data_IF_785516018879
#
_entry.id   IF_785516018879
#
_cell.length_a   1.000
_cell.length_b   1.000
_cell.length_c   1.000
_cell.angle_alpha   90.00
_cell.angle_beta   90.00
_cell.angle_gamma   90.00
#
_symmetry.space_group_name_H-M   'P 1'
#
loop_
_entity.id
_entity.type
_entity.pdbx_description
1 polymer ?
#
# COMPACT_ATOMS: atom_id res chain seq x y z
N UNK A 1 -23.49 8.61 8.87
CA UNK A 1 -21.90 8.61 7.81
C UNK A 1 -21.67 7.17 7.95
N UNK A 2 -21.20 6.25 7.38
CA UNK A 2 -20.48 5.35 7.88
C UNK A 2 -18.77 5.93 8.02
N UNK A 3 -18.29 5.19 8.89
CA UNK A 3 -17.01 5.94 9.49
C UNK A 3 -16.11 5.34 8.52
N UNK A 4 -14.71 6.05 8.17
CA UNK A 4 -13.80 6.27 7.18
C UNK A 4 -12.78 4.72 7.53
N UNK A 5 -12.51 4.30 6.38
CA UNK A 5 -11.99 2.76 6.40
C UNK A 5 -10.45 2.72 7.07
N UNK A 6 -10.10 4.37 7.16
CA UNK A 6 -8.61 4.55 7.88
C UNK A 6 -8.90 6.05 8.06
N UNK A 7 -8.14 6.92 9.22
CA UNK A 7 -8.06 7.80 9.87
C UNK A 7 -7.38 8.40 9.63
N UNK A 8 -6.00 8.27 9.21
CA UNK A 8 -4.98 8.97 9.03
C UNK A 8 -3.78 7.74 8.28
N UNK A 9 -4.26 8.24 6.83
CA UNK A 9 -3.15 7.41 5.47
C UNK A 9 -1.61 8.46 4.95
N UNK A 10 -0.98 7.87 5.49
CA UNK A 10 0.37 8.65 5.11
C UNK A 10 0.45 8.12 3.52
N UNK A 11 0.75 8.75 2.74
CA UNK A 11 1.65 8.72 0.92
C UNK A 11 3.18 8.59 1.22
N UNK A 12 3.16 7.63 1.13
CA UNK A 12 4.77 6.97 1.28
C UNK A 12 5.65 7.15 -0.26
N UNK A 13 6.41 8.11 -0.53
CA UNK A 13 7.09 8.55 -1.60
C UNK A 13 8.24 8.58 -1.57
N UNK A 14 9.54 8.25 -1.83
CA UNK A 14 11.35 8.05 -1.25
C UNK A 14 11.80 9.57 -1.62
N UNK A 15 11.29 10.02 -2.65
CA UNK A 15 11.83 10.94 -3.26
C UNK A 15 11.59 12.42 -1.93
N UNK A 16 10.24 12.22 -1.86
CA UNK A 16 9.87 13.21 -0.31
C UNK A 16 10.17 13.13 0.71
N UNK A 17 10.86 11.83 1.59
CA UNK A 17 11.24 11.44 2.39
C UNK A 17 12.66 12.45 2.68
N UNK A 18 12.51 13.17 4.22
CA UNK A 18 13.63 13.74 4.76
C UNK A 18 14.95 12.60 5.05
N UNK A 19 14.00 11.79 5.98
CA UNK A 19 14.70 10.54 6.22
C UNK A 19 14.79 9.25 5.61
N UNK A 20 15.22 8.11 5.89
CA UNK A 20 14.99 6.90 5.11
C UNK A 20 13.65 6.95 5.25
N UNK A 21 13.17 6.18 4.31
CA UNK A 21 11.56 5.96 3.70
C UNK A 21 11.04 4.80 4.21
N UNK A 22 11.81 4.32 5.36
CA UNK A 22 11.07 2.99 6.18
C UNK A 22 11.21 3.71 7.48
N UNK A 23 12.21 4.57 7.83
CA UNK A 23 12.52 5.37 9.08
C UNK A 23 11.43 6.44 9.42
N UNK A 24 10.87 7.17 7.78
CA UNK A 24 9.49 8.02 7.74
C UNK A 24 8.35 7.15 8.10
N UNK A 25 8.07 5.65 7.73
CA UNK A 25 6.85 5.03 7.59
C UNK A 25 6.72 4.75 9.40
N UNK A 26 7.86 4.22 10.14
CA UNK A 26 8.09 4.27 11.51
C UNK A 26 7.41 5.30 12.22
N UNK A 27 8.44 6.39 12.07
CA UNK A 27 8.04 7.57 12.86
C UNK A 27 6.12 7.71 12.45
N UNK A 28 5.80 7.62 11.15
CA UNK A 28 4.47 8.04 10.76
C UNK A 28 3.67 6.97 11.84
N UNK A 29 3.71 6.04 11.97
CA UNK A 29 3.00 5.42 12.42
C UNK A 29 2.73 5.14 14.13
N UNK A 30 4.32 5.57 14.83
CA UNK A 30 4.67 6.31 15.96
C UNK A 30 3.14 7.34 16.24
N UNK A 31 3.57 8.05 15.41
CA UNK A 31 2.48 9.53 15.19
C UNK A 31 0.65 9.25 15.35
N UNK A 32 0.61 7.97 14.97
CA UNK A 32 -0.80 7.37 14.59
C UNK A 32 -1.54 7.40 13.21
N UNK A 33 -0.45 7.21 12.56
CA UNK A 33 -1.17 6.70 11.26
C UNK A 33 -1.72 5.23 11.13
N UNK A 34 -2.55 4.75 10.91
CA UNK A 34 -3.65 3.49 10.78
C UNK A 34 -3.62 3.13 8.83
N UNK A 35 -3.09 3.71 8.52
CA UNK A 35 -2.54 3.12 6.86
C UNK A 35 -1.55 3.73 6.01
N UNK A 36 -0.66 3.34 5.59
CA UNK A 36 0.86 3.65 4.99
C UNK A 36 0.31 3.33 2.71
N UNK A 37 0.53 4.09 2.27
CA UNK A 37 0.59 3.89 0.95
C UNK A 37 1.48 3.51 0.31
N UNK A 38 1.98 3.03 -0.35
CA UNK A 38 3.35 2.79 -0.91
C UNK A 38 3.24 2.99 -2.52
N UNK A 39 3.69 4.85 -2.84
CA UNK A 39 2.94 5.01 -3.93
C UNK A 39 4.83 5.25 -4.73
N UNK A 40 5.07 4.83 -5.99
CA UNK A 40 6.39 4.78 -6.13
C UNK A 40 5.99 4.76 -7.90
N UNK A 41 6.16 5.87 -8.57
CA UNK A 41 5.51 6.19 -10.02
C UNK A 41 6.79 5.44 -10.86
N UNK A 42 7.97 5.62 -10.42
CA UNK A 42 9.10 5.61 -11.43
C UNK A 42 9.96 3.71 -11.04
N UNK A 43 9.54 3.23 -10.44
CA UNK A 43 9.39 1.79 -9.89
C UNK A 43 9.05 0.75 -10.57
N UNK A 44 9.69 -0.09 -11.24
CA UNK A 44 9.23 -1.69 -11.56
C UNK A 44 8.60 -2.30 -10.53
N UNK A 45 7.89 -3.43 -11.03
CA UNK A 45 6.70 -4.02 -9.67
C UNK A 45 8.19 -5.17 -8.87
N UNK A 46 8.76 -5.35 -9.50
CA UNK A 46 9.64 -5.98 -8.99
C UNK A 46 11.00 -5.50 -8.09
N UNK A 47 11.03 -4.05 -8.08
CA UNK A 47 11.71 -3.08 -7.23
C UNK A 47 11.01 -2.89 -6.30
N UNK A 48 9.51 -2.57 -6.68
CA UNK A 48 8.10 -1.93 -5.78
C UNK A 48 8.02 -3.18 -4.94
N UNK A 49 8.06 -4.70 -5.00
CA UNK A 49 8.04 -5.95 -4.68
C UNK A 49 9.24 -5.64 -3.41
N UNK A 50 10.58 -5.28 -3.64
CA UNK A 50 11.53 -5.70 -2.84
C UNK A 50 11.43 -4.96 -1.18
N UNK A 51 11.15 -3.61 -1.86
CA UNK A 51 10.85 -2.62 -0.98
C UNK A 51 9.79 -2.62 -0.17
N UNK A 52 8.62 -3.22 -1.04
CA UNK A 52 7.44 -3.25 -0.06
C UNK A 52 6.99 -4.56 0.67
N UNK A 53 8.02 -5.22 0.71
CA UNK A 53 8.23 -6.63 1.87
C UNK A 53 8.59 -6.26 3.07
N UNK A 54 10.00 -5.31 3.25
CA UNK A 54 10.04 -4.78 4.53
C UNK A 54 9.15 -3.43 4.94
N UNK A 55 8.47 -2.62 4.05
CA UNK A 55 7.66 -2.06 4.86
C UNK A 55 6.15 -2.44 4.91
N UNK A 56 5.72 -3.79 4.17
CA UNK A 56 4.80 -4.74 4.72
C UNK A 56 5.10 -5.24 5.86
N UNK A 57 5.73 -5.53 6.21
CA UNK A 57 6.60 -6.38 7.96
C UNK A 57 6.47 -4.93 8.51
N UNK A 58 6.69 -4.28 8.56
CA UNK A 58 6.73 -3.09 8.93
C UNK A 58 5.31 -2.92 9.64
N UNK A 59 4.34 -2.60 8.50
CA UNK A 59 2.61 -2.23 8.86
C UNK A 59 2.21 -3.46 9.59
N UNK A 60 2.35 -4.80 9.44
CA UNK A 60 2.02 -5.91 9.66
C UNK A 60 2.15 -6.06 11.56
N UNK A 61 3.48 -5.58 11.76
CA UNK A 61 4.02 -5.51 13.37
C UNK A 61 3.58 -4.83 14.01
N UNK A 62 2.76 -3.72 13.27
CA UNK A 62 1.87 -2.39 14.22
C UNK A 62 0.58 -2.57 14.05
N UNK A 63 -0.53 -3.77 13.07
CA UNK A 63 -1.79 -3.68 12.78
C UNK A 63 -1.96 -2.25 12.08
N UNK A 64 -0.97 -2.15 10.65
CA UNK A 64 -1.29 -0.91 10.16
C UNK A 64 -1.59 -1.37 8.95
N UNK A 65 -2.75 -0.78 8.36
CA UNK A 65 -3.16 -1.32 6.65
C UNK A 65 -1.73 -0.52 5.74
N UNK A 66 -1.45 -1.66 4.92
CA UNK A 66 -0.47 -1.03 3.60
C UNK A 66 -1.53 -1.27 2.35
N UNK A 67 -1.23 -0.04 1.27
CA UNK A 67 -2.09 0.16 0.38
C UNK A 67 -1.19 0.19 -1.05
N UNK A 68 -1.09 -0.47 -2.06
CA UNK A 68 -0.14 -0.71 -3.03
C UNK A 68 -1.05 0.58 -4.15
N UNK A 69 0.07 1.30 -4.04
CA UNK A 69 -0.38 2.39 -5.54
C UNK A 69 -0.06 1.90 -6.77
N UNK A 70 -1.52 2.12 -7.64
CA UNK A 70 -1.33 1.79 -9.08
C UNK A 70 -1.13 0.39 -9.83
N UNK A 71 -0.41 -0.40 -8.89
CA UNK A 71 0.24 -1.91 -8.97
C UNK A 71 -0.34 -3.06 -8.02
N UNK A 72 -1.41 -3.67 -9.07
CA UNK A 72 -2.38 -4.73 -8.20
C UNK A 72 -1.40 -6.19 -8.04
N UNK A 73 -0.38 -6.12 -9.20
CA UNK A 73 0.08 -7.13 -8.99
C UNK A 73 1.32 -7.60 -8.03
N UNK A 74 2.09 -6.03 -7.51
CA UNK A 74 2.66 -5.88 -6.36
C UNK A 74 1.63 -6.53 -5.14
N UNK A 75 0.67 -5.45 -5.09
CA UNK A 75 -0.37 -5.45 -3.97
C UNK A 75 -0.47 -7.44 -4.01
N UNK A 76 -0.85 -8.02 -4.65
CA UNK A 76 -1.22 -9.29 -4.63
C UNK A 76 -0.42 -10.21 -4.05
N UNK A 77 0.87 -9.63 -4.44
CA UNK A 77 2.04 -10.84 -4.28
C UNK A 77 2.56 -10.60 -2.68
N UNK A 78 2.42 -9.27 -2.74
CA UNK A 78 3.00 -8.75 -0.92
C UNK A 78 1.50 -9.52 0.02
N UNK A 79 0.48 -9.84 -0.25
CA UNK A 79 -0.32 -9.46 0.63
C UNK A 79 -0.72 -8.83 0.90
N UNK A 80 -0.90 -7.58 0.52
CA UNK A 80 -0.89 -6.28 0.70
C UNK A 80 -2.65 -5.85 1.38
N UNK A 81 -3.09 -4.99 2.42
CA UNK A 81 -4.46 -4.54 2.83
C UNK A 81 -4.95 -4.28 1.46
N UNK A 82 -4.53 -3.57 0.47
CA UNK A 82 -5.65 -3.26 -0.81
C UNK A 82 -4.70 -2.42 -1.66
N UNK A 83 -5.20 -2.04 -2.54
CA UNK A 83 -4.49 -1.22 -3.87
C UNK A 83 -5.20 -0.14 -4.09
N UNK A 84 -4.98 0.97 -4.25
CA UNK A 84 -5.25 2.28 -5.15
C UNK A 84 -5.21 2.56 -6.24
N UNK A 85 -6.58 2.58 -7.05
CA UNK A 85 -6.36 3.17 -8.58
C UNK A 85 -6.84 4.37 -8.84
N UNK A 86 -6.14 5.01 -10.05
CA UNK A 86 -6.22 6.16 -10.10
C UNK A 86 -7.88 5.97 -11.37
N UNK A 87 -8.48 7.31 -11.87
CA UNK A 87 -9.10 6.75 -13.12
C UNK A 87 -8.61 6.46 -14.68
N UNK A 88 -7.42 6.19 -14.68
CA UNK A 88 -6.33 5.86 -16.04
C UNK A 88 -6.28 4.89 -15.86
N UNK A 89 -6.18 3.72 -14.46
CA UNK A 89 -5.45 2.67 -14.34
C UNK A 89 -6.80 1.23 -14.26
N UNK A 90 -6.42 0.60 -13.89
CA UNK A 90 -7.54 -0.84 -14.59
C UNK A 90 -9.06 -0.21 -13.64
N UNK A 91 -10.04 -0.97 -13.95
CA UNK A 91 -11.06 -0.51 -13.94
C UNK A 91 -11.43 -1.11 -12.56
N UNK A 92 -11.86 -0.42 -11.66
CA UNK A 92 -12.18 -1.33 -9.91
C UNK A 92 -12.92 -2.65 -10.19
N UNK A 93 -13.87 -3.06 -10.86
CA UNK A 93 -14.86 -3.92 -11.06
C UNK A 93 -13.40 -5.28 -11.30
N UNK A 94 -12.39 -4.79 -12.82
CA UNK A 94 -11.30 -5.18 -13.09
C UNK A 94 -10.84 -5.95 -11.88
N UNK A 95 -10.03 -5.12 -10.83
CA UNK A 95 -9.47 -4.85 -9.78
C UNK A 95 -9.84 -6.04 -9.21
N UNK A 96 -10.87 -5.90 -8.68
CA UNK A 96 -11.58 -6.93 -7.37
C UNK A 96 -12.42 -8.74 -7.95
N UNK A 97 -12.24 -8.33 -9.83
CA UNK A 97 -12.35 -10.03 -10.24
C UNK A 97 -11.19 -10.58 -10.13
N UNK A 98 -9.71 -9.78 -10.51
CA UNK A 98 -8.17 -10.34 -10.59
C UNK A 98 -8.13 -10.77 -9.32
N UNK A 99 -8.54 -9.77 -8.22
CA UNK A 99 -7.91 -10.50 -7.04
C UNK A 99 -9.37 -11.73 -6.11
N UNK A 100 -10.11 -12.07 -6.75
CA UNK A 100 -10.79 -12.53 -6.34
C UNK A 100 -10.40 -14.13 -7.38
N UNK A 101 -9.90 -14.29 -8.49
CA UNK A 101 -9.10 -14.84 -9.48
C UNK A 101 -8.11 -15.40 -8.61
N UNK A 102 -7.12 -14.35 -7.55
CA UNK A 102 -6.28 -14.86 -7.28
C UNK A 102 -6.44 -15.75 -5.75
N UNK A 103 -7.74 -15.56 -4.90
CA UNK A 103 -8.07 -16.32 -3.77
C UNK A 103 -7.95 -15.06 -2.73
N UNK A 104 -7.54 -13.71 -3.12
CA UNK A 104 -7.86 -12.38 -2.44
C UNK A 104 -9.82 -12.42 -1.90
N UNK A 105 -10.80 -12.52 -1.86
CA UNK A 105 -11.93 -12.22 -1.46
C UNK A 105 -12.14 -11.60 -0.28
N UNK A 106 -11.19 -10.67 0.31
CA UNK A 106 -10.95 -9.40 0.92
C UNK A 106 -10.33 -7.80 0.77
N UNK A 107 -9.87 -8.41 -0.54
CA UNK A 107 -9.46 -7.19 -1.43
C UNK A 107 -10.20 -5.90 -1.90
#
# INVERSE_FOLDING_TARGET
MQPPLYRLMVILTRELCTLDPLETARLAIAGGADAIQLREKKMSTTERLNWGRELHALCQSKGVALIINDDLDCALALGATGAHVGQDDMHPEDVRKVARLSGRDDF
#
